data_IF_829684837785
#
_entry.id   IF_829684837785
#
_cell.length_a   1.000
_cell.length_b   1.000
_cell.length_c   1.000
_cell.angle_alpha   90.00
_cell.angle_beta   90.00
_cell.angle_gamma   90.00
#
_symmetry.space_group_name_H-M   'P 1'
#
loop_
_entity.id
_entity.type
_entity.pdbx_description
1 polymer ?
#
# COMPACT_ATOMS: atom_id res chain seq x y z
N UNK A 1 5.27 -10.09 14.95
CA UNK A 1 5.21 -8.27 14.09
C UNK A 1 4.47 -7.58 13.48
N UNK A 2 4.87 -6.11 13.32
CA UNK A 2 3.64 -4.98 12.56
C UNK A 2 4.48 -4.77 11.59
N UNK A 3 3.41 -4.87 10.68
CA UNK A 3 3.47 -4.96 9.50
C UNK A 3 2.89 -3.61 8.41
N UNK A 4 3.49 -2.92 7.70
CA UNK A 4 2.49 -2.07 6.81
C UNK A 4 3.01 -2.50 5.71
N UNK A 5 1.78 -2.21 4.83
CA UNK A 5 1.63 -3.09 3.39
C UNK A 5 1.25 -1.64 2.51
N UNK A 6 1.88 -0.90 1.63
CA UNK A 6 1.73 -0.16 0.78
C UNK A 6 0.85 -0.93 -0.12
N UNK A 7 -0.64 -0.24 -1.00
CA UNK A 7 -0.99 -1.17 -2.25
C UNK A 7 -1.44 -2.41 -2.00
N UNK A 8 -2.28 -2.60 -0.70
CA UNK A 8 -2.61 -3.81 0.34
C UNK A 8 -3.98 -4.05 -0.23
N UNK A 9 -4.59 -3.83 -1.18
CA UNK A 9 -6.09 -3.79 -2.10
C UNK A 9 -5.74 -4.54 -3.06
N UNK A 10 -4.70 -4.11 -3.60
CA UNK A 10 -4.06 -4.77 -5.20
C UNK A 10 -3.53 -5.77 -5.06
N UNK A 11 -3.72 -6.77 -6.24
CA UNK A 11 -3.15 -8.09 -6.33
C UNK A 11 -2.20 -8.66 -5.63
N UNK A 12 -0.56 -8.14 -5.58
CA UNK A 12 0.17 -8.78 -4.77
C UNK A 12 0.14 -8.70 -3.27
N UNK A 13 -0.43 -7.49 -3.21
CA UNK A 13 -0.40 -6.64 -1.81
C UNK A 13 -1.59 -7.48 -0.82
N UNK A 14 -2.71 -7.82 -1.45
CA UNK A 14 -3.72 -8.63 -0.72
C UNK A 14 -3.66 -9.77 -0.23
N UNK A 15 -3.00 -10.46 -1.19
CA UNK A 15 -2.40 -11.74 -1.31
C UNK A 15 -1.21 -12.26 0.12
N UNK A 16 -0.37 -10.79 0.32
CA UNK A 16 0.76 -10.89 1.35
C UNK A 16 -0.04 -10.59 2.70
N UNK A 17 -0.42 -9.17 2.83
CA UNK A 17 -1.44 -8.71 3.74
C UNK A 17 -2.12 -9.90 4.00
N UNK A 18 -3.08 -10.45 3.76
CA UNK A 18 -4.13 -11.56 3.91
C UNK A 18 -2.90 -12.84 4.52
N UNK A 19 -1.71 -13.41 4.13
CA UNK A 19 -1.27 -14.41 4.62
C UNK A 19 -0.08 -13.83 5.87
N UNK A 20 -0.13 -12.49 6.00
CA UNK A 20 0.78 -12.27 7.27
C UNK A 20 -0.26 -12.01 8.15
N UNK A 21 -1.16 -11.87 8.08
CA UNK A 21 -2.66 -11.57 9.00
C UNK A 21 -3.09 -13.00 9.60
N UNK A 22 -2.95 -14.24 8.35
CA UNK A 22 -2.97 -16.06 8.92
C UNK A 22 -2.15 -16.03 9.88
N UNK A 23 -1.22 -15.62 9.59
CA UNK A 23 0.02 -16.24 10.45
C UNK A 23 0.22 -15.52 12.08
N UNK A 24 -0.90 -14.91 12.09
CA UNK A 24 -0.45 -13.87 13.66
C UNK A 24 -0.12 -12.99 13.67
N UNK A 25 0.22 -12.23 13.06
CA UNK A 25 1.07 -10.55 12.81
C UNK A 25 0.31 -9.46 12.57
N UNK A 26 0.29 -8.65 12.92
CA UNK A 26 -0.41 -6.91 13.29
C UNK A 26 -0.65 -6.84 11.88
N UNK A 27 -1.44 -6.45 10.82
CA UNK A 27 -1.22 -5.72 9.64
C UNK A 27 -1.69 -5.06 9.07
N UNK A 28 -1.44 -3.59 8.99
CA UNK A 28 -1.80 -2.58 8.17
C UNK A 28 -1.70 -2.30 7.29
N UNK A 29 -3.06 -2.01 6.48
CA UNK A 29 -3.50 -1.78 4.96
C UNK A 29 -3.07 -0.44 4.65
N UNK A 30 -2.32 0.26 3.39
CA UNK A 30 -2.90 1.21 2.76
C UNK A 30 -3.32 0.95 1.29
N UNK A 31 -3.74 1.33 1.28
CA UNK A 31 -4.30 1.67 -0.14
C UNK A 31 -5.51 3.17 -1.00
N UNK A 32 -5.19 3.43 -2.32
CA UNK A 32 -6.10 4.79 -2.43
C UNK A 32 -7.34 4.23 -3.31
N UNK A 33 -7.15 3.14 -3.52
CA UNK A 33 -8.32 2.17 -4.41
C UNK A 33 -8.03 2.50 -5.89
N UNK A 34 -7.11 2.86 -6.49
CA UNK A 34 -7.06 3.21 -7.49
C UNK A 34 -6.99 2.03 -8.36
N UNK A 35 -6.47 0.71 -7.96
CA UNK A 35 -7.05 -0.10 -8.86
C UNK A 35 -7.18 -1.47 -7.62
N UNK A 36 -7.14 -1.06 -6.73
CA UNK A 36 -7.07 -2.47 -5.51
C UNK A 36 -9.11 -1.70 -5.15
N UNK A 37 -9.28 -3.30 -4.37
CA UNK A 37 -10.70 -3.86 -3.68
C UNK A 37 -10.37 -4.46 -2.22
N UNK A 38 -10.94 -3.64 -1.22
CA UNK A 38 -10.82 -3.98 -0.02
C UNK A 38 -11.02 -5.09 0.03
N UNK A 39 -12.27 -5.20 -0.57
CA UNK A 39 -13.33 -7.11 -0.37
C UNK A 39 -12.48 -8.02 -0.30
N UNK A 40 -11.17 -7.92 -0.91
CA UNK A 40 -10.14 -8.91 -1.11
C UNK A 40 -9.07 -9.35 0.04
N UNK A 41 -9.40 -8.27 1.20
CA UNK A 41 -8.54 -8.14 2.36
C UNK A 41 -9.08 -9.13 3.63
N UNK A 42 -8.36 -10.11 4.23
CA UNK A 42 -8.60 -10.57 5.59
C UNK A 42 -9.23 -9.64 6.50
N UNK A 43 -10.22 -10.21 7.21
CA UNK A 43 -10.70 -9.26 8.75
C UNK A 43 -9.49 -8.94 9.14
N UNK A 44 -8.26 -10.19 9.28
CA UNK A 44 -7.00 -9.68 10.08
C UNK A 44 -6.75 -8.36 9.76
N UNK A 45 -6.40 -7.89 8.61
CA UNK A 45 -5.81 -6.41 8.08
C UNK A 45 -6.78 -5.40 8.23
N UNK A 46 -6.11 -4.56 9.23
CA UNK A 46 -6.74 -3.21 9.67
C UNK A 46 -6.38 -2.33 8.23
N UNK A 47 -7.37 -2.22 7.62
CA UNK A 47 -7.37 -1.19 6.48
C UNK A 47 -7.38 0.34 6.54
N UNK A 48 -6.60 1.10 6.03
CA UNK A 48 -6.96 2.84 5.63
C UNK A 48 -6.45 2.82 3.90
N UNK A 49 -7.74 3.71 3.98
CA UNK A 49 -7.73 4.48 3.01
C UNK A 49 -6.71 5.65 2.51
N UNK A 50 -6.01 5.76 1.30
CA UNK A 50 -5.12 6.66 1.54
C UNK A 50 -4.02 6.54 0.25
N UNK A 51 -3.32 7.95 0.06
CA UNK A 51 -2.58 7.82 -0.76
C UNK A 51 -0.97 7.63 -0.53
N UNK A 52 -0.24 6.89 -1.03
CA UNK A 52 1.12 6.87 -0.25
C UNK A 52 2.15 8.39 -0.70
N UNK A 53 1.46 9.81 -0.88
CA UNK A 53 1.56 10.27 -1.39
C UNK A 53 1.62 11.44 0.05
N UNK A 54 0.72 10.83 0.77
CA UNK A 54 0.32 11.38 2.18
C UNK A 54 0.96 11.32 3.23
N UNK A 55 2.34 11.90 3.58
CA UNK A 55 3.47 12.16 4.22
C UNK A 55 2.55 12.25 5.94
N UNK A 56 1.65 12.83 6.27
CA UNK A 56 1.47 13.18 7.70
C UNK A 56 0.48 11.77 8.01
N UNK A 57 0.06 11.20 6.73
CA UNK A 57 -0.89 9.24 6.96
C UNK A 57 0.65 8.64 7.36
N UNK A 58 1.77 8.57 6.74
CA UNK A 58 2.35 7.94 6.61
C UNK A 58 3.38 7.94 7.59
N UNK A 59 3.25 9.24 8.58
CA UNK A 59 3.75 9.04 9.62
C UNK A 59 3.39 8.61 11.21
N UNK A 60 1.90 8.86 10.84
CA UNK A 60 0.98 7.71 11.59
C UNK A 60 1.02 6.30 11.38
N UNK A 61 0.55 5.78 10.43
CA UNK A 61 0.79 4.18 9.98
C UNK A 61 2.37 3.76 10.16
N UNK A 62 3.32 4.25 10.48
CA UNK A 62 5.08 4.19 10.40
C UNK A 62 5.35 3.67 12.18
N UNK A 63 3.89 4.24 13.21
CA UNK A 63 4.68 4.13 14.45
C UNK A 63 4.21 2.71 14.72
N UNK A 64 5.59 2.17 15.06
CA UNK A 64 5.41 0.78 16.01
C UNK A 64 5.09 -0.34 14.58
N UNK A 65 6.31 0.17 13.72
CA UNK A 65 6.23 -0.97 12.42
C UNK A 65 7.87 -1.74 12.40
N UNK A 66 7.79 -3.32 12.66
CA UNK A 66 8.77 -3.93 12.28
C UNK A 66 9.26 -3.84 10.57
N UNK A 67 8.14 -3.82 9.90
CA UNK A 67 9.12 -4.22 8.26
C UNK A 67 7.60 -3.47 7.63
N UNK A 68 8.46 -2.77 6.39
CA UNK A 68 7.28 -1.98 4.95
C UNK A 68 7.51 -3.09 4.14
N UNK A 69 6.69 -3.26 3.20
CA UNK A 69 6.56 -4.16 2.31
C UNK A 69 5.58 -2.59 1.22
N UNK A 70 5.96 -2.09 0.54
CA UNK A 70 6.28 -1.25 -0.38
C UNK A 70 5.70 -1.48 -1.28
N UNK A 71 4.46 -1.68 -1.77
CA UNK A 71 3.77 -2.23 -3.66
C UNK A 71 2.45 -1.45 -3.81
N UNK A 72 2.39 -0.23 -3.32
CA UNK A 72 2.15 1.05 -3.94
C UNK A 72 2.67 1.53 -5.29
N UNK A 73 2.25 1.51 -5.98
CA UNK A 73 2.41 1.65 -7.22
C UNK A 73 1.90 1.87 -8.44
N UNK A 74 2.05 2.67 -9.59
CA UNK A 74 1.37 2.67 -10.86
C UNK A 74 2.08 1.71 -12.37
N UNK A 75 1.59 0.59 -12.39
CA UNK A 75 2.14 -0.09 -13.03
C UNK A 75 1.80 -0.11 -14.42
N UNK A 76 1.18 0.70 -14.83
CA UNK A 76 0.86 0.50 -16.62
C UNK A 76 1.69 1.00 -17.12
N UNK A 77 2.49 0.14 -18.60
CA UNK A 77 3.52 1.25 -19.17
C UNK A 77 2.75 2.06 -20.34
N UNK A 78 1.83 1.40 -20.77
CA UNK A 78 1.35 2.77 -22.23
C UNK A 78 1.00 4.20 -21.02
N UNK A 79 -0.04 3.89 -19.76
CA UNK A 79 -0.37 5.13 -19.13
C UNK A 79 0.87 5.53 -18.81
N UNK A 80 2.08 5.28 -18.38
CA UNK A 80 3.18 5.76 -18.05
C UNK A 80 3.58 6.70 -18.32
N UNK A 81 3.76 6.47 -20.37
CA UNK A 81 4.32 7.70 -21.50
C UNK A 81 2.99 8.63 -21.38
N UNK A 82 1.91 8.69 -20.96
CA UNK A 82 0.76 9.33 -21.17
C UNK A 82 0.52 10.20 -20.25
N UNK A 83 0.62 9.74 -18.99
CA UNK A 83 1.04 10.74 -17.28
C UNK A 83 2.50 10.56 -16.92
N UNK A 84 3.49 10.70 -17.54
CA UNK A 84 4.87 10.57 -16.90
C UNK A 84 4.96 11.46 -15.19
N UNK A 85 4.37 12.72 -14.54
CA UNK A 85 4.29 13.23 -13.77
C UNK A 85 3.67 12.50 -12.32
N UNK A 86 2.51 11.88 -12.88
CA UNK A 86 1.74 11.28 -12.08
C UNK A 86 2.33 10.08 -11.62
N UNK A 87 2.90 9.65 -12.12
CA UNK A 87 3.62 8.13 -12.45
C UNK A 87 4.83 8.70 -11.45
N UNK A 88 5.53 9.54 -11.93
CA UNK A 88 6.49 10.16 -11.28
C UNK A 88 6.58 10.03 -9.62
N UNK A 89 4.91 11.00 -9.72
CA UNK A 89 4.45 11.77 -8.16
C UNK A 89 4.31 10.56 -6.99
N UNK A 90 3.53 9.41 -7.44
CA UNK A 90 3.64 7.61 -6.91
C UNK A 90 4.59 7.04 -7.05
N UNK A 91 5.66 6.73 -7.84
CA UNK A 91 6.53 5.95 -7.83
C UNK A 91 7.68 5.95 -7.15
N UNK A 92 8.00 7.39 -7.47
CA UNK A 92 9.36 7.90 -7.05
C UNK A 92 8.32 8.95 -5.83
N UNK A 93 8.34 10.03 -6.18
CA UNK A 93 7.43 10.84 -5.07
C UNK A 93 6.84 10.01 -3.84
N UNK A 94 5.94 9.03 -3.84
CA UNK A 94 5.68 8.42 -3.03
C UNK A 94 6.57 7.11 -2.05
N UNK A 95 7.71 7.15 -2.55
CA UNK A 95 8.84 6.06 -1.91
C UNK A 95 10.04 7.07 -1.23
N UNK A 96 10.42 7.90 -1.62
CA UNK A 96 11.61 9.11 -1.34
C UNK A 96 11.22 10.65 -1.47
N UNK A 97 10.24 11.15 -1.24
CA UNK A 97 9.91 12.42 -1.80
C UNK A 97 9.25 12.99 -0.38
#
# INVERSE_FOLDING_TARGET
>A
MNFLVTGSAGFLGSALANRLAREGHQVRGLDDLSAGDPARLDPGVLFTRGDVTDRPKLWTLLQDVDCVYHLAARVSVPESVLYPREYNAVNVGGTVG
#
